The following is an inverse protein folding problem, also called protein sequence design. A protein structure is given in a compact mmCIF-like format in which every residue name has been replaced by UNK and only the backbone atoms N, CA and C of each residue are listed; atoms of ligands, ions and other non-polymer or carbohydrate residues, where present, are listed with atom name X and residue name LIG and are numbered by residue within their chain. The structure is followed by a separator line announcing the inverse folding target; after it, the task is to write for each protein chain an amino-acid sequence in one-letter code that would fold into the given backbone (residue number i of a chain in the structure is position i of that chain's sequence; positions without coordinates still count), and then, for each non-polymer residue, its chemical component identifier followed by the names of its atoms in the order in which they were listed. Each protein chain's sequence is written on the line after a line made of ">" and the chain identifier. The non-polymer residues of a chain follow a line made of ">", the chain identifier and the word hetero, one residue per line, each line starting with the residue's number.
data_IF_576573877545
#
_entry.id   IF_576573877545
#
_cell.length_a   1.000
_cell.length_b   1.000
_cell.length_c   1.000
_cell.angle_alpha   90.00
_cell.angle_beta   90.00
_cell.angle_gamma   90.00
#
_symmetry.space_group_name_H-M   'P 1'
#
loop_
_entity.id
_entity.type
_entity.pdbx_description
1 polymer ?
#
# COMPACT_ATOMS: atom_id res chain seq x y z
N UNK A 1 14.47 17.97 16.47
CA UNK A 1 13.44 17.95 15.71
C UNK A 1 13.73 17.17 15.07
N UNK A 2 13.75 15.78 13.97
CA UNK A 2 13.94 15.25 13.10
C UNK A 2 13.15 15.84 11.84
N UNK A 3 13.48 16.31 10.58
CA UNK A 3 12.81 17.00 9.17
C UNK A 3 12.12 15.76 9.27
N UNK A 4 10.06 16.85 9.11
CA UNK A 4 9.17 15.52 8.59
C UNK A 4 9.37 16.06 7.19
N UNK A 5 9.57 14.90 6.32
CA UNK A 5 10.18 14.18 5.78
C UNK A 5 8.75 15.27 3.98
N UNK A 6 9.11 15.24 3.32
CA UNK A 6 7.87 15.85 2.17
C UNK A 6 7.54 14.94 1.42
N UNK A 7 5.52 15.46 1.09
CA UNK A 7 5.17 14.35 0.37
C UNK A 7 6.21 13.51 -0.46
N UNK A 8 6.73 14.30 -1.32
CA UNK A 8 7.40 13.42 -2.34
C UNK A 8 8.21 12.54 -2.07
N UNK A 9 9.32 12.51 -1.17
CA UNK A 9 9.92 11.83 -0.23
C UNK A 9 9.37 10.67 0.30
N UNK A 10 8.06 10.80 1.07
CA UNK A 10 7.33 9.86 2.20
C UNK A 10 6.45 8.93 0.54
N UNK A 11 6.41 9.79 -0.90
CA UNK A 11 5.95 8.58 -1.92
C UNK A 11 7.07 7.55 -2.11
N UNK A 12 8.31 8.31 -2.30
CA UNK A 12 9.23 7.62 -2.72
C UNK A 12 9.92 6.37 -1.51
N UNK A 13 9.42 6.44 -0.39
CA UNK A 13 9.43 5.38 0.26
C UNK A 13 8.49 4.60 0.06
N UNK A 14 7.17 4.61 -0.45
CA UNK A 14 6.50 3.36 -0.80
C UNK A 14 7.03 2.74 -2.55
N UNK A 15 7.65 3.82 -3.15
CA UNK A 15 8.11 3.60 -4.51
C UNK A 15 9.56 1.96 -4.56
N UNK A 16 10.25 2.79 -3.26
CA UNK A 16 11.38 1.95 -2.78
C UNK A 16 10.89 0.81 -2.25
N UNK A 17 10.04 0.49 -1.30
CA UNK A 17 9.65 -0.31 -0.94
C UNK A 17 8.95 -1.83 -2.13
N UNK A 18 8.22 -1.18 -2.90
CA UNK A 18 7.71 -1.86 -3.79
C UNK A 18 8.64 -2.29 -4.90
N UNK A 19 9.62 -1.31 -5.15
CA UNK A 19 10.98 -1.80 -6.25
C UNK A 19 12.03 -3.00 -5.57
N UNK A 20 12.64 -2.91 -4.41
CA UNK A 20 12.69 -3.87 -3.53
C UNK A 20 12.42 -4.88 -3.10
N UNK A 21 11.56 -4.72 -2.21
CA UNK A 21 11.14 -6.24 -1.18
C UNK A 21 10.15 -6.97 -1.90
N UNK A 22 8.99 -6.05 -2.81
CA UNK A 22 8.13 -6.99 -3.18
C UNK A 22 8.50 -7.92 -4.52
N UNK A 23 9.33 -7.74 -5.13
CA UNK A 23 10.04 -8.66 -6.24
C UNK A 23 10.92 -9.72 -5.42
N UNK A 24 12.01 -9.08 -4.30
CA UNK A 24 12.43 -10.41 -3.18
C UNK A 24 11.47 -11.12 -2.73
N UNK A 25 10.60 -10.87 -1.77
CA UNK A 25 9.43 -11.15 -1.39
C UNK A 25 8.50 -12.45 -2.13
N UNK A 26 8.43 -12.07 -3.68
CA UNK A 26 8.07 -13.04 -4.61
C UNK A 26 9.05 -14.00 -5.13
N UNK A 27 10.15 -13.87 -5.23
CA UNK A 27 11.26 -14.86 -5.27
C UNK A 27 11.55 -15.73 -4.43
N UNK A 28 10.91 -15.07 -3.20
CA UNK A 28 10.83 -16.67 -1.75
C UNK A 28 9.64 -17.02 -2.26
N UNK A 29 8.84 -17.09 -3.06
CA UNK A 29 7.05 -17.55 -3.08
C UNK A 29 6.13 -17.41 -2.40
N UNK A 30 6.32 -16.23 -2.20
CA UNK A 30 4.45 -15.59 -1.13
C UNK A 30 3.10 -16.10 -1.90
N UNK A 31 2.56 -16.51 -1.02
CA UNK A 31 1.00 -16.46 -1.32
C UNK A 31 0.35 -15.68 -2.46
N UNK A 32 0.38 -15.41 -3.57
CA UNK A 32 -0.56 -14.73 -4.64
C UNK A 32 -1.89 -13.90 -3.56
N UNK A 33 -1.94 -12.67 -3.65
CA UNK A 33 -3.04 -12.06 -3.18
C UNK A 33 -4.11 -12.35 -4.01
N UNK A 34 -5.35 -12.29 -2.76
CA UNK A 34 -6.86 -12.56 -3.29
C UNK A 34 -7.57 -12.44 -4.62
N UNK A 35 -7.10 -11.07 -5.12
CA UNK A 35 -7.72 -10.09 -6.08
C UNK A 35 -6.40 -9.04 -5.49
N UNK A 36 -6.76 -7.88 -6.77
CA UNK A 36 -5.90 -6.84 -7.02
C UNK A 36 -6.74 -5.64 -5.54
N UNK A 37 -5.28 -5.17 -4.89
CA UNK A 37 -5.94 -4.04 -4.38
C UNK A 37 -5.30 -2.72 -4.55
N UNK A 38 -5.79 -1.99 -3.97
CA UNK A 38 -5.34 -0.03 -4.44
C UNK A 38 -5.28 0.39 -2.79
N UNK A 39 -3.76 0.91 -2.58
CA UNK A 39 -3.30 2.01 -1.82
C UNK A 39 -3.51 3.34 -2.25
N UNK A 40 -4.75 4.32 -2.22
CA UNK A 40 -4.91 6.07 -2.68
C UNK A 40 -4.28 6.56 -2.07
N UNK A 41 -3.33 7.85 -1.84
CA UNK A 41 -3.36 8.81 -0.87
C UNK A 41 -3.76 9.73 -1.30
N UNK A 42 -4.49 10.66 -0.15
CA UNK A 42 -5.45 11.72 0.44
C UNK A 42 -5.16 12.99 0.20
N UNK A 43 -3.81 13.15 0.29
CA UNK A 43 -2.89 14.10 0.56
C UNK A 43 -1.67 14.47 -0.59
N UNK A 44 -1.76 13.61 -1.56
CA UNK A 44 -1.27 13.60 -2.90
C UNK A 44 -1.46 12.97 -3.84
N UNK A 45 -1.64 13.44 -5.78
CA UNK A 45 -2.70 12.58 -6.29
C UNK A 45 -1.73 11.45 -7.19
N UNK A 46 -1.61 10.53 -5.78
CA UNK A 46 -0.91 9.17 -5.87
C UNK A 46 -1.74 8.14 -5.81
N UNK A 47 -1.49 6.98 -6.25
CA UNK A 47 -2.09 5.52 -5.78
C UNK A 47 -0.94 4.50 -6.48
N UNK A 48 -0.90 3.44 -5.93
CA UNK A 48 -0.62 1.96 -6.17
C UNK A 48 -1.41 0.93 -6.26
N UNK A 49 -0.89 0.27 -7.20
CA UNK A 49 -2.57 -0.90 -7.54
C UNK A 49 -1.21 -1.87 -7.43
N UNK A 50 -1.85 -2.98 -6.04
CA UNK A 50 -0.78 -3.86 -5.99
C UNK A 50 -1.74 -5.20 -6.66
N UNK A 51 -1.11 -6.15 -7.69
CA UNK A 51 -1.86 -6.96 -8.18
C UNK A 51 -1.99 -8.14 -7.77
N UNK A 52 -2.94 -9.14 -8.10
CA UNK A 52 -3.29 -10.33 -7.57
C UNK A 52 -1.76 -11.54 -7.44
N UNK A 53 -0.53 -11.31 -8.56
CA UNK A 53 0.18 -11.69 -8.31
C UNK A 53 1.61 -10.89 -8.02
N UNK A 54 1.43 -9.98 -7.52
CA UNK A 54 2.43 -9.11 -6.47
C UNK A 54 3.15 -8.07 -7.35
N UNK A 55 3.18 -7.46 -8.61
CA UNK A 55 3.10 -6.45 -9.65
C UNK A 55 2.29 -5.00 -9.00
N UNK A 56 3.81 -3.83 -8.95
CA UNK A 56 2.83 -2.71 -8.38
C UNK A 56 3.01 -1.58 -9.59
N UNK A 57 1.71 -1.02 -9.27
CA UNK A 57 1.56 -0.23 -10.62
C UNK A 57 1.59 1.40 -10.10
N UNK A 58 2.27 1.87 -9.78
CA UNK A 58 2.48 3.46 -9.70
C UNK A 58 1.90 4.03 -10.32
N UNK A 59 0.64 4.88 -10.39
CA UNK A 59 0.14 6.10 -11.12
C UNK A 59 -0.27 7.43 -10.38
N UNK A 60 0.20 8.33 -11.44
CA UNK A 60 -0.57 9.75 -11.13
C UNK A 60 -2.45 9.85 -11.04
N UNK A 61 -2.76 10.13 -10.04
CA UNK A 61 -4.15 9.97 -9.74
C UNK A 61 -4.98 9.30 -9.11
N UNK A 62 -6.00 9.35 -8.97
CA UNK A 62 -6.89 8.71 -7.69
C UNK A 62 -7.76 7.72 -8.60
N UNK A 63 -8.28 7.47 -9.42
CA UNK A 63 -9.03 7.10 -10.41
C UNK A 63 -8.52 5.61 -9.91
N UNK A 64 -9.80 4.86 -9.41
CA UNK A 64 -9.70 3.34 -8.56
C UNK A 64 -11.27 3.07 -9.76
N UNK A 65 -11.11 1.62 -10.65
CA UNK A 65 -11.91 0.93 -10.97
C UNK A 65 -13.20 0.62 -10.21
N UNK A 66 -14.47 1.10 -10.16
CA UNK A 66 -15.82 0.76 -9.11
C UNK A 66 -15.51 -0.61 -8.77
N UNK A 67 -16.14 -0.38 -7.31
CA UNK A 67 -16.08 -1.96 -6.63
C UNK A 67 -14.09 -2.34 -6.29
N UNK A 68 -13.34 -1.81 -6.75
CA UNK A 68 -12.24 -2.54 -6.20
C UNK A 68 -11.88 -2.31 -5.02
N UNK A 69 -11.18 -3.12 -4.03
CA UNK A 69 -10.55 -3.19 -2.83
C UNK A 69 -9.81 -2.27 -2.81
N UNK A 70 -10.09 -1.10 -2.32
CA UNK A 70 -9.33 0.52 -1.25
C UNK A 70 -8.58 0.43 0.24
N UNK A 71 -7.61 0.84 0.59
CA UNK A 71 -7.07 1.63 1.51
C UNK A 71 -7.00 3.31 1.03
N UNK A 72 -7.49 4.07 1.76
CA UNK A 72 -7.05 5.09 1.53
C UNK A 72 -6.65 5.87 2.93
N UNK A 73 -5.41 6.35 2.58
CA UNK A 73 -4.93 7.14 4.34
C UNK A 73 -3.94 8.06 2.99
N UNK A 74 -3.39 9.37 4.10
CA UNK A 74 -2.25 10.11 3.72
C UNK A 74 -1.11 9.26 3.31
N UNK A 75 -0.05 9.75 2.67
CA UNK A 75 0.90 9.22 2.01
C UNK A 75 1.67 8.46 3.40
N UNK A 76 1.93 8.98 4.47
CA UNK A 76 2.81 8.84 5.30
C UNK A 76 2.62 7.82 5.72
N UNK A 77 1.04 7.42 6.16
CA UNK A 77 0.54 6.74 6.82
C UNK A 77 -0.06 5.38 6.01
N UNK A 78 0.49 5.08 4.56
CA UNK A 78 0.15 4.26 3.78
C UNK A 78 1.69 3.50 3.86
N UNK A 79 2.54 4.78 4.35
CA UNK A 79 4.19 3.95 4.19
C UNK A 79 4.25 3.12 5.43
N UNK A 80 3.95 3.89 6.33
CA UNK A 80 4.02 2.78 8.17
C UNK A 80 2.95 1.53 8.23
N UNK A 81 1.58 0.92 7.06
CA UNK A 81 0.77 -0.08 6.86
C UNK A 81 2.45 -0.67 6.23
N UNK A 82 2.83 -0.37 4.85
CA UNK A 82 3.77 -1.10 4.12
C UNK A 82 5.40 -1.20 5.69
N UNK A 83 5.88 -0.75 6.12
CA UNK A 83 7.42 -0.57 6.47
C UNK A 83 7.11 -1.12 8.11
N UNK A 84 6.05 -0.27 8.25
CA UNK A 84 6.21 -0.87 10.62
C UNK A 84 5.17 -1.39 10.68
N UNK A 85 4.01 -2.10 9.52
CA UNK A 85 3.01 -2.95 9.97
C UNK A 85 1.94 -2.52 10.60
N UNK A 86 1.49 -1.25 10.11
CA UNK A 86 0.73 -0.39 11.16
C UNK A 86 -0.58 -1.09 10.71
N UNK A 87 -1.50 -1.33 11.82
CA UNK A 87 -2.67 -2.01 11.38
C UNK A 87 -3.81 -1.04 11.05
N UNK A 88 -4.58 -0.89 10.06
CA UNK A 88 -5.54 -0.42 9.71
C UNK A 88 -6.94 -0.02 10.24
N UNK A 89 -7.14 -1.60 10.59
CA UNK A 89 -8.54 -1.49 11.19
C UNK A 89 -8.36 -1.26 13.14
N UNK A 90 -7.21 -1.14 13.74
CA UNK A 90 -6.97 0.08 14.49
C UNK A 90 -7.08 1.57 14.57
N UNK A 91 -6.94 2.10 13.55
CA UNK A 91 -6.74 3.41 13.58
C UNK A 91 -7.91 3.90 12.49
N UNK A 92 -9.38 3.77 12.82
CA UNK A 92 -10.12 3.97 11.48
C UNK A 92 -10.25 5.55 11.68
N UNK A 93 -9.50 6.52 12.41
CA UNK A 93 -9.21 8.15 12.16
C UNK A 93 -8.82 8.44 11.10
N UNK A 94 -7.51 7.08 10.46
CA UNK A 94 -6.12 7.26 9.72
C UNK A 94 -6.70 6.77 8.22
N UNK A 95 -7.30 5.19 8.55
CA UNK A 95 -7.03 4.42 7.31
C UNK A 95 -8.77 4.13 6.75
N UNK A 96 -9.06 4.83 5.54
CA UNK A 96 -10.27 4.20 5.14
C UNK A 96 -10.20 3.32 4.06
N UNK A 97 -11.15 2.34 5.11
CA UNK A 97 -10.95 0.66 4.01
C UNK A 97 -12.22 0.86 3.10
N UNK A 98 -12.46 0.44 1.62
CA UNK A 98 -13.81 0.33 0.86
C UNK A 98 -13.54 -0.73 0.10
N UNK A 99 -14.73 -0.84 -0.17
CA UNK A 99 -15.57 -2.63 -1.35
C UNK A 99 -14.94 -3.66 -0.91
N UNK A 100 -14.38 -3.64 0.72
CA UNK A 100 -13.68 -4.93 1.18
C UNK A 100 -12.45 -4.95 2.04
N UNK A 101 -11.38 -6.01 2.51
CA UNK A 101 -11.09 -6.10 3.29
C UNK A 101 -9.69 -7.14 3.02
N UNK A 102 -10.00 -7.91 2.06
CA UNK A 102 -9.67 -9.29 1.55
C UNK A 102 -8.46 -9.50 1.26
N UNK A 103 -8.10 -8.69 0.16
CA UNK A 103 -6.71 -8.64 -0.13
C UNK A 103 -5.36 -7.77 0.63
N UNK A 104 -6.51 -6.73 1.52
CA UNK A 104 -5.71 -5.55 2.77
C UNK A 104 -5.20 -6.57 3.64
N UNK A 105 -5.73 -7.33 4.14
CA UNK A 105 -5.60 -8.73 5.09
C UNK A 105 -4.29 -9.53 4.43
N UNK A 106 -4.60 -9.93 3.46
CA UNK A 106 -3.25 -10.70 2.60
C UNK A 106 -1.70 -9.85 2.71
N UNK A 107 -2.05 -8.81 1.96
CA UNK A 107 -0.94 -7.59 1.85
C UNK A 107 -0.65 -7.32 3.48
N UNK A 108 -1.20 -7.32 4.70
CA UNK A 108 -0.52 -6.87 5.54
C UNK A 108 -0.03 -8.04 6.79
N UNK A 109 -0.50 -9.41 6.25
CA UNK A 109 -0.09 -10.47 6.97
C UNK A 109 1.37 -10.82 6.65
N UNK A 110 0.96 -10.53 5.10
CA UNK A 110 2.58 -11.18 3.96
C UNK A 110 3.93 -10.61 5.02
N UNK A 111 4.62 -11.46 4.94
CA UNK A 111 6.18 -11.11 5.21
C UNK A 111 6.85 -10.72 4.01
N UNK A 112 6.37 -9.50 3.46
CA UNK A 112 7.13 -8.90 2.09
C UNK A 112 8.85 -8.14 2.78
N UNK A 113 9.25 -7.37 3.55
CA UNK A 113 10.25 -6.92 3.83
C UNK A 113 11.12 -7.48 4.85
N UNK A 114 10.31 -8.57 5.71
CA UNK A 114 11.62 -9.62 6.39
C UNK A 114 12.22 -10.77 5.56
#
# INVERSE_FOLDING_TARGET
>A
MPEELELGQQADAIDEFVEVFVPAARARGIEPLPHDLFLVADDIDRSWRFTADWNVIAAIGTDVPLASEVLRADVGDLALVLWERANPWQLPDRFRIENGDTALRALVSTPVHL
#
